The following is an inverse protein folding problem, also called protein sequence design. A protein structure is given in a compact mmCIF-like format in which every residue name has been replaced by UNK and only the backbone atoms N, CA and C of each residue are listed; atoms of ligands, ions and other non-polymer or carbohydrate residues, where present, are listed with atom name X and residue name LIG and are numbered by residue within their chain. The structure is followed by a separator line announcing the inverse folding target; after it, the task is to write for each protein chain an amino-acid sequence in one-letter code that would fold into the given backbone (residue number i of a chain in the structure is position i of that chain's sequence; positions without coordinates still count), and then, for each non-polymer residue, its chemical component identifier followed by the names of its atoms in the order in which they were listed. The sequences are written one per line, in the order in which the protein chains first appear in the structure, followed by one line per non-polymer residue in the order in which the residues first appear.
data_IF_343521281122
#
_entry.id   IF_343521281122
#
_cell.length_a   1.000
_cell.length_b   1.000
_cell.length_c   1.000
_cell.angle_alpha   90.00
_cell.angle_beta   90.00
_cell.angle_gamma   90.00
#
_symmetry.space_group_name_H-M   'P 1'
#
loop_
_entity.id
_entity.type
_entity.pdbx_description
1 polymer ?
#
# COMPACT_ATOMS: atom_id res chain seq x y z
N UNK A 1 -42.03 6.38 49.38
CA UNK A 1 -41.45 8.19 49.14
C UNK A 1 -40.15 7.78 50.17
N UNK A 2 -39.09 8.03 49.28
CA UNK A 2 -37.75 8.59 49.97
C UNK A 2 -36.91 7.92 48.94
N UNK A 3 -36.29 9.03 48.24
CA UNK A 3 -34.94 9.13 47.37
C UNK A 3 -33.95 9.60 48.56
N UNK A 4 -32.25 9.38 47.89
CA UNK A 4 -31.73 8.77 48.27
C UNK A 4 -30.08 8.74 47.33
N UNK A 5 -30.04 9.68 46.27
CA UNK A 5 -28.88 9.57 45.64
C UNK A 5 -27.29 9.33 46.37
N UNK A 6 -26.59 8.00 46.08
CA UNK A 6 -25.17 7.95 46.41
C UNK A 6 -24.60 8.48 45.47
N UNK A 7 -23.69 9.81 45.13
CA UNK A 7 -22.86 9.80 44.45
C UNK A 7 -21.91 9.32 44.44
N UNK A 8 -21.29 8.28 43.23
CA UNK A 8 -19.77 7.48 43.74
C UNK A 8 -18.98 8.62 43.04
N UNK A 9 -17.96 9.48 43.62
CA UNK A 9 -16.88 10.07 43.41
C UNK A 9 -16.06 8.94 43.05
N UNK A 10 -16.05 9.25 41.49
CA UNK A 10 -14.99 8.52 40.61
C UNK A 10 -13.52 9.09 40.74
N UNK A 11 -12.73 9.15 41.51
CA UNK A 11 -11.10 9.52 41.39
C UNK A 11 -10.07 8.88 40.27
N UNK A 12 -10.29 9.47 39.55
CA UNK A 12 -9.29 9.38 38.55
C UNK A 12 -8.05 9.79 38.72
N UNK A 13 -6.82 9.18 38.69
CA UNK A 13 -5.54 9.66 38.84
C UNK A 13 -4.81 10.67 37.96
N UNK A 14 -5.13 12.24 38.17
CA UNK A 14 -4.42 12.72 37.27
C UNK A 14 -3.10 12.48 36.36
N UNK A 15 -3.21 12.08 35.51
CA UNK A 15 -2.59 12.17 34.27
C UNK A 15 -1.94 13.60 33.63
N UNK A 16 -0.35 13.61 34.45
CA UNK A 16 0.06 15.01 34.08
C UNK A 16 -0.39 15.43 32.30
N UNK A 17 -1.52 16.19 32.07
CA UNK A 17 -1.65 16.91 30.47
C UNK A 17 -0.06 17.84 30.37
N UNK A 18 0.75 16.80 30.25
CA UNK A 18 1.82 17.94 29.52
C UNK A 18 1.12 18.83 28.61
N UNK A 19 0.61 19.57 28.78
CA UNK A 19 0.36 21.15 27.75
C UNK A 19 0.86 21.07 26.80
N UNK A 20 0.33 20.56 25.81
CA UNK A 20 0.83 20.58 24.00
C UNK A 20 1.19 22.04 23.57
N UNK A 21 2.46 22.55 23.25
CA UNK A 21 2.34 23.71 23.24
C UNK A 21 1.97 23.52 22.19
N UNK A 22 1.03 24.71 22.03
CA UNK A 22 0.15 24.98 20.84
C UNK A 22 0.81 25.12 19.44
N UNK A 23 0.44 24.06 18.72
CA UNK A 23 0.92 23.32 17.35
C UNK A 23 0.42 25.17 16.47
N UNK A 24 1.82 25.25 15.91
CA UNK A 24 1.92 26.39 15.02
C UNK A 24 1.29 25.51 14.20
N UNK A 25 0.21 26.32 12.85
CA UNK A 25 -0.24 25.98 12.52
C UNK A 25 0.70 25.52 11.14
N UNK A 26 0.87 24.53 10.82
CA UNK A 26 1.33 23.59 9.87
C UNK A 26 1.13 24.09 8.43
N UNK A 27 2.09 25.02 7.61
CA UNK A 27 1.40 25.62 6.34
C UNK A 27 1.44 23.84 5.40
N UNK A 28 1.00 23.36 4.95
CA UNK A 28 1.64 22.48 4.15
C UNK A 28 0.02 22.88 2.56
N UNK A 29 1.05 23.22 1.72
CA UNK A 29 0.47 23.58 0.45
C UNK A 29 0.64 22.59 -0.54
N UNK A 30 -0.60 21.77 -0.92
CA UNK A 30 -0.90 20.44 -1.48
C UNK A 30 -1.51 20.59 -2.90
N UNK A 31 -0.47 19.71 -3.78
CA UNK A 31 -1.36 19.64 -5.28
C UNK A 31 -1.85 18.62 -5.58
N UNK A 32 -2.85 18.22 -6.52
CA UNK A 32 -2.64 16.57 -6.87
C UNK A 32 -3.56 16.91 -8.39
N UNK A 33 -2.49 16.37 -9.20
CA UNK A 33 -2.50 16.41 -10.80
C UNK A 33 -3.50 16.31 -11.23
N UNK A 34 -4.73 15.82 -10.46
CA UNK A 34 -6.32 15.25 -11.26
C UNK A 34 -7.18 15.26 -9.92
N UNK A 35 -8.38 15.37 -10.21
CA UNK A 35 -9.34 15.40 -9.24
C UNK A 35 -9.87 13.78 -9.67
N UNK A 36 -10.18 13.55 -10.85
CA UNK A 36 -10.64 11.92 -11.82
C UNK A 36 -9.61 11.61 -12.82
N UNK A 37 -9.45 10.54 -12.68
CA UNK A 37 -8.69 9.68 -13.20
C UNK A 37 -9.18 8.26 -13.85
N UNK A 38 -8.90 7.52 -14.90
CA UNK A 38 -9.26 6.36 -14.59
C UNK A 38 -7.40 5.23 -14.57
N UNK A 39 -8.32 3.72 -14.36
CA UNK A 39 -7.61 2.92 -13.00
C UNK A 39 -6.42 2.74 -13.50
N UNK A 40 -5.94 3.06 -14.59
CA UNK A 40 -4.06 2.81 -15.84
C UNK A 40 -3.44 4.54 -15.28
N UNK A 41 -4.34 5.53 -15.11
CA UNK A 41 -3.85 6.77 -14.70
C UNK A 41 -3.20 6.65 -13.67
N UNK A 42 -1.95 7.73 -13.33
CA UNK A 42 -0.73 7.97 -12.67
C UNK A 42 -1.42 9.14 -12.05
N UNK A 43 -1.67 9.53 -10.61
CA UNK A 43 -1.63 10.73 -10.06
C UNK A 43 -0.33 11.15 -9.65
N UNK A 44 -0.11 12.51 -9.64
CA UNK A 44 0.82 12.82 -9.50
C UNK A 44 0.88 13.89 -7.89
N UNK A 45 1.54 13.34 -6.58
CA UNK A 45 0.71 14.61 -5.69
C UNK A 45 2.22 15.17 -5.72
N UNK A 46 2.24 16.51 -5.02
CA UNK A 46 3.05 17.45 -4.82
C UNK A 46 2.56 18.32 -3.83
N UNK A 47 3.60 18.14 -2.80
CA UNK A 47 3.19 19.33 -1.51
C UNK A 47 4.31 19.72 -0.52
N UNK A 48 4.12 21.41 -0.46
CA UNK A 48 5.31 21.98 0.33
C UNK A 48 4.89 22.03 1.70
N UNK A 49 6.10 21.59 2.41
CA UNK A 49 5.99 21.93 3.81
C UNK A 49 7.51 22.85 4.48
N UNK A 50 7.38 22.80 5.98
CA UNK A 50 8.31 23.96 6.38
C UNK A 50 9.61 23.11 6.23
N UNK A 51 10.62 23.86 6.43
CA UNK A 51 12.05 23.37 6.35
C UNK A 51 12.08 22.21 7.38
N UNK A 52 13.27 21.21 7.83
CA UNK A 52 12.99 20.33 8.97
C UNK A 52 14.09 20.53 10.26
N UNK A 53 12.68 20.33 11.06
CA UNK A 53 12.95 20.65 12.68
C UNK A 53 14.25 19.89 13.06
N UNK A 54 14.12 18.64 12.50
CA UNK A 54 14.70 17.12 13.15
C UNK A 54 15.70 17.10 12.02
N UNK A 55 16.49 17.11 12.73
CA UNK A 55 18.25 16.73 11.36
C UNK A 55 18.13 15.02 11.29
N UNK A 56 18.90 15.09 10.28
CA UNK A 56 19.31 13.43 9.64
C UNK A 56 18.04 12.51 9.41
N UNK A 57 16.79 13.13 9.36
CA UNK A 57 15.40 12.93 8.66
C UNK A 57 15.97 12.32 7.28
N UNK A 58 15.63 11.79 6.45
CA UNK A 58 15.28 11.62 5.41
C UNK A 58 14.19 11.47 4.50
N UNK A 59 13.70 12.42 3.82
CA UNK A 59 12.16 13.37 4.01
C UNK A 59 11.60 12.19 2.41
N UNK A 60 12.44 11.80 1.44
CA UNK A 60 11.63 11.02 0.23
C UNK A 60 11.90 9.96 1.03
N UNK A 61 13.08 9.04 1.85
CA UNK A 61 12.42 7.45 2.34
C UNK A 61 11.32 7.36 3.39
N UNK A 62 11.36 8.60 4.31
CA UNK A 62 9.77 8.49 4.90
C UNK A 62 8.62 8.91 4.80
N UNK A 63 8.62 9.90 3.38
CA UNK A 63 7.09 9.85 2.80
C UNK A 63 7.33 8.19 1.78
N UNK A 64 7.87 7.78 1.44
CA UNK A 64 8.49 6.00 0.71
C UNK A 64 7.45 5.20 1.73
N UNK A 65 8.01 5.22 3.39
CA UNK A 65 7.64 4.19 3.88
C UNK A 65 6.44 4.75 4.42
N UNK A 66 5.82 5.83 4.73
CA UNK A 66 4.28 5.85 4.68
C UNK A 66 3.91 5.65 4.24
N UNK A 67 4.01 5.96 2.36
CA UNK A 67 3.21 5.32 1.42
C UNK A 67 3.02 3.74 1.12
N UNK A 68 4.21 3.16 1.14
CA UNK A 68 4.16 1.63 1.33
C UNK A 68 3.66 0.91 2.99
N UNK A 69 3.26 1.77 3.59
CA UNK A 69 2.68 1.01 4.82
C UNK A 69 1.10 1.51 4.80
N UNK A 70 0.56 2.81 4.15
CA UNK A 70 -0.61 3.30 3.93
C UNK A 70 -1.87 3.06 2.50
N UNK A 71 -0.85 2.87 1.50
CA UNK A 71 -1.02 2.97 0.16
C UNK A 71 -1.65 1.42 -0.27
N UNK A 72 -1.20 0.62 0.60
CA UNK A 72 -1.07 -1.07 0.05
C UNK A 72 -2.43 -1.04 -0.66
N UNK A 73 -3.60 -0.57 0.31
CA UNK A 73 -5.01 -1.18 -0.41
C UNK A 73 -5.64 -0.71 -0.90
N UNK A 74 -5.16 0.76 -1.64
CA UNK A 74 -5.88 1.31 -2.79
C UNK A 74 -5.19 2.17 -3.72
N UNK A 75 -3.97 2.14 -3.06
CA UNK A 75 -3.18 2.79 -4.19
C UNK A 75 -1.98 1.95 -4.15
N UNK A 76 -0.86 2.09 -5.61
CA UNK A 76 0.28 1.87 -5.82
C UNK A 76 1.39 2.70 -5.72
N UNK A 77 2.74 2.81 -4.84
CA UNK A 77 3.61 3.84 -4.93
C UNK A 77 4.18 3.39 -6.90
N UNK A 78 4.32 4.50 -7.07
CA UNK A 78 5.43 4.49 -8.86
C UNK A 78 6.13 5.40 -8.91
N UNK A 79 7.26 4.59 -8.59
CA UNK A 79 9.01 5.08 -8.22
C UNK A 79 8.84 5.76 -7.24
N UNK A 80 10.15 6.46 -6.67
CA UNK A 80 10.37 6.69 -5.28
C UNK A 80 10.09 7.88 -5.40
N UNK A 81 9.93 8.50 -4.15
CA UNK A 81 9.15 9.60 -4.01
C UNK A 81 10.60 10.70 -4.66
N UNK A 82 10.29 12.57 -4.80
CA UNK A 82 11.78 12.75 -4.91
C UNK A 82 11.09 14.17 -3.85
N UNK A 83 11.70 14.77 -2.65
CA UNK A 83 12.29 15.62 -1.81
C UNK A 83 13.52 16.85 -2.54
N UNK A 84 12.76 17.98 -2.56
CA UNK A 84 13.87 18.76 -2.83
C UNK A 84 13.88 19.94 -1.88
N UNK A 85 15.08 19.90 -1.59
CA UNK A 85 15.51 21.41 -0.73
C UNK A 85 16.56 22.03 -1.54
N UNK A 86 15.46 23.23 -1.73
CA UNK A 86 16.70 24.28 -2.74
C UNK A 86 17.55 25.16 -1.64
N UNK A 87 19.08 24.64 -1.33
CA UNK A 87 20.02 24.92 -1.34
C UNK A 87 20.54 25.96 -1.68
N UNK A 88 20.79 26.96 -1.50
CA UNK A 88 21.57 28.49 -2.65
C UNK A 88 23.09 28.36 -2.14
N UNK A 89 23.89 27.73 -3.07
CA UNK A 89 25.48 27.51 -2.54
C UNK A 89 25.78 26.88 -3.71
N UNK A 90 25.67 26.76 -4.73
CA UNK A 90 26.67 26.44 -6.23
C UNK A 90 27.39 27.48 -6.24
N UNK A 91 28.51 27.88 -6.36
CA UNK A 91 29.58 29.05 -6.70
C UNK A 91 29.14 29.73 -7.47
N UNK A 92 28.63 30.74 -7.26
CA UNK A 92 28.57 31.99 -7.93
C UNK A 92 29.96 32.64 -8.51
N UNK A 93 30.57 32.69 -9.23
CA UNK A 93 32.06 32.95 -9.75
C UNK A 93 32.22 34.59 -9.25
N UNK A 94 31.10 35.32 -8.75
CA UNK A 94 31.38 36.76 -8.37
C UNK A 94 31.45 36.93 -6.82
N UNK A 95 32.67 37.42 -6.79
CA UNK A 95 33.57 37.52 -5.43
C UNK A 95 32.73 38.27 -4.24
N UNK A 96 32.74 38.28 -3.10
CA UNK A 96 31.79 38.99 -2.45
C UNK A 96 32.27 40.54 -2.30
N UNK A 97 31.85 40.99 -2.31
CA UNK A 97 31.71 42.77 -2.16
C UNK A 97 32.13 42.76 -0.55
N UNK A 98 32.65 43.71 -0.01
CA UNK A 98 33.33 43.65 1.50
C UNK A 98 31.74 44.91 1.85
N UNK A 99 31.00 43.93 2.97
CA UNK A 99 30.30 45.18 3.59
C UNK A 99 28.78 44.55 4.09
N UNK A 100 28.95 43.29 3.73
CA UNK A 100 27.35 42.56 3.38
C UNK A 100 26.55 41.88 4.83
N UNK A 101 26.17 42.28 5.70
CA UNK A 101 25.91 41.92 6.85
C UNK A 101 25.16 40.31 6.42
N UNK A 102 25.63 39.22 7.27
CA UNK A 102 25.17 37.90 6.92
C UNK A 102 23.74 37.97 6.90
N UNK A 103 23.37 37.84 5.37
CA UNK A 103 22.22 37.17 4.94
C UNK A 103 21.19 36.24 6.26
N UNK A 104 20.74 36.40 7.02
CA UNK A 104 20.08 35.00 7.73
C UNK A 104 19.45 33.98 6.95
N UNK A 105 20.21 33.25 6.95
CA UNK A 105 19.62 32.10 5.78
C UNK A 105 18.26 30.92 6.50
N UNK A 106 17.47 32.01 5.56
CA UNK A 106 15.94 32.01 5.96
C UNK A 106 15.66 30.30 6.06
N UNK A 107 15.29 29.29 6.96
CA UNK A 107 15.17 28.33 6.65
C UNK A 107 14.41 28.02 4.95
N UNK A 108 14.23 27.16 4.52
CA UNK A 108 13.53 26.89 3.24
C UNK A 108 12.88 25.74 2.88
N UNK A 109 11.09 26.07 2.86
CA UNK A 109 10.59 24.70 2.63
C UNK A 109 11.07 23.86 1.50
N UNK A 110 10.67 22.65 2.30
CA UNK A 110 10.50 21.15 1.33
C UNK A 110 9.33 20.74 0.20
N UNK A 111 10.13 20.81 -0.91
CA UNK A 111 9.19 19.86 -1.93
C UNK A 111 8.83 18.57 -2.11
N UNK A 112 7.92 18.26 -1.75
CA UNK A 112 8.01 16.83 -2.14
C UNK A 112 6.69 16.26 -3.19
N UNK A 113 7.53 15.28 -4.18
CA UNK A 113 6.44 14.95 -5.36
C UNK A 113 6.57 13.32 -5.03
N UNK A 114 5.46 12.44 -4.98
CA UNK A 114 5.37 11.22 -5.39
C UNK A 114 4.36 11.25 -6.55
N UNK A 115 4.50 9.75 -7.28
CA UNK A 115 2.97 9.03 -7.75
C UNK A 115 2.93 8.00 -7.72
N UNK A 116 1.25 7.74 -7.57
CA UNK A 116 0.56 6.63 -7.10
C UNK A 116 -0.32 6.28 -8.14
N UNK A 117 -0.54 4.79 -8.48
CA UNK A 117 -1.44 4.40 -9.10
C UNK A 117 -2.53 3.46 -8.52
N UNK A 118 -3.75 4.06 -8.63
CA UNK A 118 -5.13 3.16 -8.07
C UNK A 118 -5.09 1.93 -8.47
N UNK A 119 -5.80 1.02 -7.35
CA UNK A 119 -6.00 -0.40 -7.08
C UNK A 119 -7.44 -0.79 -7.41
N UNK A 120 -8.04 0.13 -6.88
CA UNK A 120 -9.51 0.24 -7.13
C UNK A 120 -10.14 1.40 -7.59
N UNK A 121 -11.47 1.34 -7.92
CA UNK A 121 -12.48 1.85 -8.54
C UNK A 121 -13.35 2.83 -7.79
N UNK A 122 -13.80 4.60 -7.88
CA UNK A 122 -14.59 4.79 -6.94
C UNK A 122 -13.81 6.24 -6.27
N UNK A 123 -14.79 6.35 -5.22
CA UNK A 123 -13.99 7.64 -4.21
C UNK A 123 -13.14 7.40 -3.86
N UNK A 124 -11.76 7.27 -4.04
CA UNK A 124 -10.18 7.07 -3.50
C UNK A 124 -9.62 8.21 -2.58
N UNK A 125 -9.44 8.20 -1.09
CA UNK A 125 -8.57 8.94 -0.18
C UNK A 125 -7.57 8.33 -0.52
N UNK A 126 -6.89 9.49 -0.71
CA UNK A 126 -4.78 9.26 -0.89
C UNK A 126 -4.42 9.31 0.35
N UNK A 127 -3.41 8.43 0.47
CA UNK A 127 -2.68 8.28 1.80
C UNK A 127 -2.20 9.43 2.44
N UNK A 128 -2.64 9.84 3.63
CA UNK A 128 -1.69 10.71 4.28
C UNK A 128 -0.50 10.45 5.21
N UNK A 129 0.28 11.53 4.69
CA UNK A 129 1.50 11.89 4.55
C UNK A 129 2.15 12.30 6.28
N UNK A 130 2.57 11.81 7.14
CA UNK A 130 2.82 11.94 8.52
C UNK A 130 4.57 12.69 8.31
N UNK A 131 4.47 13.55 8.48
CA UNK A 131 5.56 14.51 8.66
C UNK A 131 6.62 14.74 9.87
N UNK A 132 7.41 13.55 9.32
CA UNK A 132 8.32 12.78 10.95
C UNK A 132 9.45 14.15 10.86
N UNK A 133 9.56 15.13 9.98
CA UNK A 133 10.67 15.82 9.98
C UNK A 133 10.58 16.97 10.45
N UNK A 134 9.45 16.90 11.16
CA UNK A 134 9.08 18.20 12.03
C UNK A 134 8.45 18.12 13.23
N UNK A 135 8.66 19.18 14.17
CA UNK A 135 8.27 19.12 15.32
C UNK A 135 6.35 18.61 15.44
N UNK A 136 6.06 17.51 16.37
CA UNK A 136 4.90 17.26 16.58
C UNK A 136 3.56 16.29 15.48
N UNK A 137 2.88 16.16 15.66
CA UNK A 137 2.07 15.23 14.77
C UNK A 137 1.18 15.79 13.75
N UNK A 138 2.26 16.04 12.76
CA UNK A 138 1.78 17.30 11.66
C UNK A 138 1.70 15.70 10.55
N UNK A 139 0.34 15.96 9.86
CA UNK A 139 0.09 14.94 8.94
C UNK A 139 -0.08 16.16 7.46
N UNK A 140 0.23 15.94 6.43
CA UNK A 140 0.29 16.23 5.02
C UNK A 140 -1.55 15.79 4.78
N UNK A 141 -2.45 16.32 4.42
CA UNK A 141 -3.90 15.29 4.12
C UNK A 141 -3.86 15.76 2.60
N UNK A 142 -4.88 15.08 1.77
CA UNK A 142 -4.99 15.35 0.38
C UNK A 142 -6.74 15.01 0.01
N UNK A 143 -6.83 15.81 -1.15
CA UNK A 143 -8.35 15.49 -1.40
C UNK A 143 -8.38 13.97 -2.30
N UNK A 144 -9.89 14.04 -2.30
CA UNK A 144 -9.81 12.22 -2.40
C UNK A 144 -10.27 12.57 -4.01
N UNK A 145 -9.39 11.24 -4.86
CA UNK A 145 -9.42 11.07 -6.03
C UNK A 145 -10.57 10.34 -6.63
N UNK A 146 -11.57 10.77 -7.31
CA UNK A 146 -12.53 9.94 -7.90
C UNK A 146 -11.94 8.75 -9.28
N UNK A 147 -11.58 7.24 -9.33
CA UNK A 147 -11.34 6.49 -10.07
C UNK A 147 -12.60 6.18 -10.94
N UNK A 148 -12.45 6.04 -12.34
CA UNK A 148 -13.65 5.80 -12.95
C UNK A 148 -13.05 4.20 -13.21
N UNK A 149 -14.18 3.09 -13.46
CA UNK A 149 -13.73 1.87 -14.39
C UNK A 149 -13.77 1.84 -15.50
N UNK A 150 -12.56 2.50 -16.29
CA UNK A 150 -12.21 2.91 -17.53
C UNK A 150 -10.78 2.85 -17.64
N UNK A 151 -10.49 2.58 -18.61
CA UNK A 151 -8.74 2.77 -19.03
C UNK A 151 -8.63 3.77 -20.15
N UNK A 152 -7.69 4.35 -19.85
CA UNK A 152 -7.10 5.60 -20.98
C UNK A 152 -6.43 4.96 -21.80
N UNK A 153 -6.70 4.49 -22.73
CA UNK A 153 -5.71 4.25 -24.42
C UNK A 153 -5.52 5.61 -25.15
N UNK A 154 -4.51 5.42 -25.69
CA UNK A 154 -4.03 6.60 -26.31
C UNK A 154 -4.54 7.90 -26.48
N UNK A 155 -4.82 8.26 -25.36
CA UNK A 155 -5.94 9.21 -24.90
C UNK A 155 -7.46 9.31 -25.20
N UNK A 156 -7.67 8.10 -25.26
CA UNK A 156 -9.30 7.71 -25.33
C UNK A 156 -9.55 6.63 -24.34
N UNK A 157 -11.14 7.04 -23.83
CA UNK A 157 -11.92 6.30 -22.60
C UNK A 157 -12.20 4.64 -23.41
N UNK A 158 -11.75 3.69 -22.68
CA UNK A 158 -11.72 2.51 -22.87
C UNK A 158 -12.32 1.57 -21.81
N UNK A 159 -13.30 0.52 -21.88
CA UNK A 159 -13.83 0.10 -21.34
C UNK A 159 -12.73 -0.87 -20.43
N UNK A 160 -13.31 -1.31 -19.13
CA UNK A 160 -11.92 -2.76 -18.22
C UNK A 160 -12.53 -3.74 -19.50
N UNK A 161 -11.08 -4.39 -19.75
CA UNK A 161 -10.67 -5.59 -20.74
C UNK A 161 -11.52 -6.40 -19.25
N UNK A 162 -12.05 -7.84 -20.10
CA UNK A 162 -12.55 -8.81 -19.37
C UNK A 162 -11.92 -9.99 -18.17
N UNK A 163 -10.31 -9.42 -19.10
CA UNK A 163 -9.17 -9.82 -17.50
C UNK A 163 -9.57 -9.33 -16.42
N UNK A 164 -10.01 -7.93 -16.26
CA UNK A 164 -10.22 -7.08 -15.07
C UNK A 164 -11.42 -8.12 -14.01
N UNK A 165 -12.29 -8.89 -14.55
CA UNK A 165 -12.88 -9.29 -13.73
C UNK A 165 -12.31 -11.49 -13.29
N UNK A 166 -11.91 -11.80 -14.68
CA UNK A 166 -11.46 -13.14 -14.62
C UNK A 166 -10.70 -13.64 -15.95
N UNK A 167 -10.29 -15.09 -15.80
CA UNK A 167 -9.68 -15.24 -16.90
C UNK A 167 -10.16 -16.94 -17.36
N UNK A 168 -10.27 -16.77 -18.66
CA UNK A 168 -10.90 -18.21 -19.20
C UNK A 168 -12.39 -18.03 -19.00
N UNK A 169 -13.15 -17.74 -18.42
CA UNK A 169 -14.29 -17.94 -17.93
C UNK A 169 -14.60 -17.81 -16.28
N UNK A 170 -13.24 -17.76 -16.08
CA UNK A 170 -13.26 -18.06 -14.57
C UNK A 170 -13.24 -16.54 -13.63
N UNK A 171 -14.01 -16.69 -12.57
CA UNK A 171 -13.75 -15.16 -11.93
C UNK A 171 -12.29 -15.37 -11.12
N UNK A 172 -11.80 -13.90 -10.67
CA UNK A 172 -10.81 -14.16 -10.14
C UNK A 172 -11.29 -14.01 -8.48
N UNK A 173 -12.62 -14.54 -7.75
CA UNK A 173 -12.73 -14.72 -6.14
C UNK A 173 -13.28 -16.46 -6.37
N UNK A 174 -12.95 -17.01 -7.73
CA UNK A 174 -13.79 -18.35 -7.70
C UNK A 174 -12.71 -19.14 -6.93
N UNK A 175 -13.14 -20.11 -6.56
CA UNK A 175 -12.78 -21.25 -5.45
C UNK A 175 -12.04 -22.07 -6.08
N UNK A 176 -11.08 -23.17 -5.68
CA UNK A 176 -10.18 -24.16 -6.24
C UNK A 176 -11.84 -25.05 -6.48
N UNK A 177 -12.47 -25.34 -5.51
CA UNK A 177 -13.59 -26.26 -4.97
C UNK A 177 -14.74 -26.32 -6.42
N UNK A 178 -15.37 -24.64 -6.69
CA UNK A 178 -15.93 -24.50 -7.56
C UNK A 178 -15.26 -24.75 -9.14
N UNK A 179 -14.05 -24.58 -9.76
CA UNK A 179 -13.58 -24.92 -10.59
C UNK A 179 -13.20 -26.15 -11.10
N UNK A 180 -12.75 -27.12 -9.50
CA UNK A 180 -12.88 -28.55 -9.87
C UNK A 180 -14.15 -29.32 -10.51
N UNK A 181 -15.12 -28.66 -10.22
CA UNK A 181 -16.81 -28.98 -10.45
C UNK A 181 -16.92 -28.39 -12.13
N UNK A 182 -16.11 -27.86 -12.93
CA UNK A 182 -16.12 -27.05 -14.01
C UNK A 182 -15.05 -28.25 -15.01
N UNK A 183 -14.07 -28.66 -14.38
CA UNK A 183 -12.74 -29.12 -14.77
C UNK A 183 -12.54 -30.45 -15.08
N UNK A 184 -12.16 -31.02 -15.98
CA UNK A 184 -11.80 -32.71 -15.51
C UNK A 184 -10.60 -32.81 -14.94
N UNK A 185 -10.72 -34.04 -13.86
CA UNK A 185 -9.46 -34.44 -13.01
C UNK A 185 -8.19 -34.39 -13.34
N UNK A 186 -8.31 -34.68 -14.78
CA UNK A 186 -6.85 -34.82 -15.68
C UNK A 186 -6.35 -34.04 -16.08
N UNK A 187 -7.31 -32.51 -15.81
CA UNK A 187 -6.74 -31.25 -15.80
C UNK A 187 -6.03 -30.58 -14.71
N UNK A 188 -5.84 -30.97 -13.54
CA UNK A 188 -5.49 -30.92 -12.20
C UNK A 188 -4.60 -31.27 -11.49
N UNK A 189 -3.24 -30.38 -11.58
CA UNK A 189 -1.90 -31.23 -10.98
C UNK A 189 -1.53 -30.29 -9.81
N UNK A 190 -1.11 -31.36 -8.99
CA UNK A 190 -0.67 -30.31 -7.48
C UNK A 190 0.96 -30.02 -7.84
N UNK A 191 1.39 -29.10 -7.87
CA UNK A 191 2.99 -28.54 -7.68
C UNK A 191 2.96 -27.92 -6.15
N UNK A 192 3.72 -28.77 -5.09
CA UNK A 192 3.80 -28.47 -3.80
C UNK A 192 2.48 -27.38 -3.18
N UNK A 193 2.65 -26.49 -3.05
CA UNK A 193 1.65 -25.42 -2.09
C UNK A 193 0.67 -24.78 -2.82
N UNK A 194 0.78 -25.53 -4.69
CA UNK A 194 -0.12 -24.89 -5.70
C UNK A 194 -1.00 -25.63 -6.47
N UNK A 195 -1.98 -25.56 -7.08
CA UNK A 195 -2.52 -26.52 -7.69
C UNK A 195 -3.01 -25.64 -9.08
N UNK A 196 -2.26 -26.49 -10.25
CA UNK A 196 -2.61 -26.03 -11.35
C UNK A 196 -3.69 -26.81 -11.75
N UNK A 197 -4.78 -26.12 -13.03
CA UNK A 197 -5.95 -26.35 -13.65
C UNK A 197 -5.77 -25.74 -14.66
N UNK A 198 -5.27 -26.70 -15.73
CA UNK A 198 -5.10 -26.08 -17.54
C UNK A 198 -6.76 -26.36 -17.91
N UNK A 199 -7.94 -25.53 -17.52
CA UNK A 199 -9.25 -25.59 -18.38
C UNK A 199 -9.29 -25.72 -19.78
N UNK A 200 -8.05 -25.48 -20.95
CA UNK A 200 -8.29 -25.47 -22.23
C UNK A 200 -6.86 -25.42 -22.69
N UNK A 201 -6.24 -25.36 -23.44
CA UNK A 201 -5.13 -25.82 -24.25
C UNK A 201 -4.47 -24.40 -23.82
N UNK A 202 -2.77 -24.24 -23.77
CA UNK A 202 -2.15 -22.78 -23.18
C UNK A 202 -2.35 -22.35 -22.34
N UNK A 203 -3.62 -22.31 -21.85
CA UNK A 203 -3.95 -21.91 -19.92
C UNK A 203 -3.84 -22.42 -18.99
N UNK A 204 -3.58 -22.31 -18.12
CA UNK A 204 -3.07 -22.76 -16.60
C UNK A 204 -3.70 -21.26 -15.74
N UNK A 205 -4.55 -21.93 -14.70
CA UNK A 205 -4.98 -21.33 -13.51
C UNK A 205 -4.53 -21.68 -12.36
N UNK A 206 -3.61 -21.15 -11.57
CA UNK A 206 -2.64 -20.77 -10.33
C UNK A 206 -3.21 -20.68 -9.02
N UNK A 207 -3.75 -22.13 -8.20
CA UNK A 207 -4.25 -21.70 -6.93
C UNK A 207 -3.67 -22.23 -5.70
N UNK A 208 -3.46 -20.72 -5.27
CA UNK A 208 -2.34 -21.07 -3.94
C UNK A 208 -3.40 -20.92 -2.67
N UNK A 209 -2.99 -21.87 -1.89
CA UNK A 209 -4.23 -22.07 -0.62
C UNK A 209 -5.66 -22.26 -0.95
N UNK A 210 -5.99 -22.45 -1.74
CA UNK A 210 -6.90 -22.70 -2.63
C UNK A 210 -7.85 -21.04 -3.46
N UNK A 211 -7.32 -20.29 -3.07
CA UNK A 211 -7.64 -19.07 -3.41
C UNK A 211 -6.70 -18.98 -5.32
N UNK A 212 -7.60 -18.32 -6.32
CA UNK A 212 -7.16 -18.68 -7.73
C UNK A 212 -6.53 -16.94 -7.59
N UNK A 213 -4.80 -16.43 -7.89
CA UNK A 213 -4.23 -15.64 -7.67
C UNK A 213 -3.39 -15.38 -9.10
N UNK A 214 -3.23 -16.63 -9.62
CA UNK A 214 -2.46 -16.26 -11.05
C UNK A 214 -2.90 -16.92 -12.16
N UNK A 215 -2.80 -16.62 -13.29
CA UNK A 215 -3.27 -17.06 -14.33
C UNK A 215 -1.81 -17.39 -15.44
N UNK A 216 -1.23 -18.21 -15.98
CA UNK A 216 -0.26 -18.44 -17.15
C UNK A 216 -0.89 -18.72 -18.25
N UNK A 217 -0.84 -17.75 -19.63
CA UNK A 217 -1.22 -17.93 -21.08
C UNK A 217 -0.16 -18.20 -21.90
N UNK A 218 0.09 -19.34 -22.36
CA UNK A 218 1.24 -19.83 -23.67
C UNK A 218 0.39 -19.04 -24.96
N UNK A 219 1.00 -18.57 -26.05
CA UNK A 219 0.68 -18.47 -27.16
C UNK A 219 2.24 -18.47 -28.02
N UNK A 220 2.22 -19.94 -28.53
CA UNK A 220 2.95 -20.82 -29.62
C UNK A 220 2.80 -20.25 -30.21
N UNK A 221 3.59 -19.67 -31.32
CA UNK A 221 4.06 -19.25 -32.72
C UNK A 221 4.09 -17.55 -33.29
N UNK A 222 3.47 -16.92 -31.57
CA UNK A 222 3.61 -15.40 -31.80
C UNK A 222 4.90 -15.06 -31.46
N UNK A 223 5.49 -13.76 -31.69
CA UNK A 223 6.65 -13.26 -30.99
C UNK A 223 6.45 -12.08 -29.88
N UNK A 224 6.89 -11.38 -29.21
CA UNK A 224 6.62 -9.99 -28.48
C UNK A 224 6.25 -8.89 -29.41
N UNK A 225 6.88 -9.02 -30.42
CA UNK A 225 7.04 -7.97 -31.50
C UNK A 225 5.39 -7.92 -32.72
N UNK A 226 4.84 -9.22 -32.80
CA UNK A 226 3.92 -8.98 -33.73
C UNK A 226 2.28 -9.15 -32.37
N UNK A 227 2.76 -9.05 -31.43
CA UNK A 227 1.77 -9.23 -30.29
C UNK A 227 1.66 -7.61 -29.84
N UNK A 228 2.46 -6.66 -29.95
CA UNK A 228 3.25 -5.56 -29.19
C UNK A 228 1.43 -4.61 -29.23
N UNK A 229 1.41 -4.53 -30.79
CA UNK A 229 0.12 -3.72 -30.57
C UNK A 229 -0.85 -4.06 -30.37
N UNK A 230 -1.55 -5.27 -30.81
CA UNK A 230 -2.61 -5.68 -29.80
C UNK A 230 -2.68 -5.44 -28.34
N UNK A 231 -1.31 -6.35 -27.64
CA UNK A 231 -1.57 -5.83 -26.51
C UNK A 231 -1.75 -4.08 -26.18
N UNK A 232 -0.68 -3.12 -26.55
CA UNK A 232 -1.05 -1.78 -26.27
C UNK A 232 -2.71 -1.45 -26.84
N UNK A 233 -3.53 -1.64 -27.83
CA UNK A 233 -4.66 -1.72 -28.24
C UNK A 233 -5.60 -1.91 -26.76
N UNK A 234 -4.84 -3.07 -26.53
CA UNK A 234 -5.98 -3.60 -25.11
C UNK A 234 -5.78 -3.02 -23.83
N UNK A 235 -4.39 -2.71 -23.36
CA UNK A 235 -4.03 -2.73 -21.96
C UNK A 235 -3.43 -1.23 -22.21
N UNK A 236 -3.14 -0.46 -23.21
CA UNK A 236 -2.56 1.27 -23.23
C UNK A 236 -0.95 0.63 -23.54
N UNK A 237 -0.42 1.70 -22.54
CA UNK A 237 0.79 1.69 -22.40
C UNK A 237 2.24 1.21 -21.03
N UNK A 238 2.71 -0.22 -21.62
CA UNK A 238 3.48 -0.64 -20.39
C UNK A 238 4.07 0.01 -19.76
N UNK A 239 4.10 -0.19 -18.30
CA UNK A 239 4.93 0.44 -17.15
C UNK A 239 6.50 -0.69 -17.92
N UNK A 240 7.71 -0.47 -17.86
CA UNK A 240 9.01 -0.87 -18.37
C UNK A 240 9.52 -0.94 -16.77
N UNK A 241 9.65 -2.28 -16.41
CA UNK A 241 10.19 -2.90 -14.82
C UNK A 241 11.80 -3.37 -15.69
N UNK A 242 11.62 -4.32 -16.36
CA UNK A 242 13.00 -4.66 -16.93
C UNK A 242 12.91 -4.68 -18.85
N UNK A 243 14.21 -5.04 -19.40
CA UNK A 243 14.41 -4.47 -20.80
C UNK A 243 13.45 -6.18 -21.33
N UNK A 244 13.37 -7.12 -21.02
CA UNK A 244 13.01 -8.25 -21.86
C UNK A 244 11.09 -8.33 -21.75
N UNK A 245 10.72 -7.66 -20.27
CA UNK A 245 9.07 -8.27 -20.57
C UNK A 245 8.51 -6.83 -20.36
N UNK A 246 7.25 -7.16 -21.00
CA UNK A 246 6.29 -5.52 -21.06
C UNK A 246 5.07 -6.03 -20.03
N UNK A 247 5.13 -4.95 -18.81
CA UNK A 247 4.30 -4.98 -17.59
C UNK A 247 3.28 -3.90 -18.24
N UNK A 248 1.74 -4.59 -17.73
CA UNK A 248 0.75 -3.57 -17.36
C UNK A 248 -0.12 -3.89 -15.72
N UNK A 249 -0.26 -2.89 -15.38
CA UNK A 249 -1.15 -2.53 -13.76
C UNK A 249 -2.33 -2.31 -14.46
N UNK A 250 -3.43 -2.96 -14.13
CA UNK A 250 -4.82 -2.56 -13.80
C UNK A 250 -5.63 -2.64 -12.18
N UNK A 251 -5.52 -1.65 -11.88
CA UNK A 251 -5.80 -1.91 -10.61
C UNK A 251 -5.07 -3.20 -9.32
N UNK A 252 -5.37 -4.29 -9.57
CA UNK A 252 -4.96 -5.50 -8.63
C UNK A 252 -4.37 -6.44 -9.43
N UNK A 253 -4.68 -6.23 -10.83
CA UNK A 253 -4.29 -6.95 -11.82
C UNK A 253 -2.63 -6.50 -12.42
N UNK A 254 -1.41 -7.36 -12.46
CA UNK A 254 -0.74 -6.98 -13.27
C UNK A 254 -0.46 -8.26 -14.02
N UNK A 255 -0.42 -8.09 -15.64
CA UNK A 255 0.17 -8.77 -16.64
C UNK A 255 1.16 -8.34 -17.00
N UNK A 256 2.14 -9.23 -17.58
CA UNK A 256 3.43 -9.52 -17.75
C UNK A 256 3.80 -10.50 -18.91
N UNK A 257 4.50 -9.87 -19.97
CA UNK A 257 4.39 -10.24 -20.94
C UNK A 257 5.95 -11.12 -21.33
N UNK A 258 6.44 -12.14 -21.29
CA UNK A 258 7.95 -12.24 -21.34
C UNK A 258 8.01 -13.29 -22.88
N UNK A 259 8.95 -13.29 -24.09
CA UNK A 259 9.65 -14.23 -24.82
C UNK A 259 9.43 -15.22 -23.85
N UNK A 260 9.37 -16.69 -24.55
CA UNK A 260 9.61 -17.88 -24.28
C UNK A 260 9.95 -18.95 -25.35
N UNK A 261 10.58 -19.65 -25.23
CA UNK A 261 10.80 -20.73 -26.38
C UNK A 261 9.79 -20.81 -27.62
N UNK A 262 9.07 -20.88 -27.58
CA UNK A 262 7.86 -21.21 -28.66
C UNK A 262 7.24 -20.05 -28.92
N UNK A 263 7.07 -18.84 -28.42
CA UNK A 263 6.54 -17.53 -28.32
C UNK A 263 6.60 -16.80 -26.89
N UNK A 264 5.24 -15.88 -27.02
CA UNK A 264 5.41 -15.33 -26.03
C UNK A 264 4.21 -16.24 -24.79
N UNK A 265 4.23 -15.84 -23.66
CA UNK A 265 3.95 -16.71 -22.07
C UNK A 265 3.57 -15.10 -21.66
N UNK A 266 1.84 -15.04 -21.53
CA UNK A 266 1.49 -14.10 -20.60
C UNK A 266 1.47 -14.61 -19.17
N UNK A 267 1.44 -13.70 -18.23
CA UNK A 267 1.66 -14.32 -16.81
C UNK A 267 0.59 -12.58 -16.29
N UNK A 268 -0.56 -13.31 -15.77
CA UNK A 268 -1.06 -12.37 -14.87
C UNK A 268 -2.15 -12.92 -13.76
N UNK A 269 -1.69 -11.80 -12.54
CA UNK A 269 -1.51 -11.76 -11.01
C UNK A 269 -2.63 -10.56 -10.64
N UNK A 270 -2.90 -11.78 -9.85
CA UNK A 270 -3.98 -10.71 -8.66
C UNK A 270 -2.99 -10.70 -7.59
N UNK A 271 -2.81 -9.30 -7.56
CA UNK A 271 -1.42 -8.91 -6.29
C UNK A 271 -2.67 -8.75 -5.14
N UNK A 272 -3.90 -8.49 -4.69
CA UNK A 272 -4.53 -8.54 -3.70
C UNK A 272 -4.76 -10.26 -3.03
N UNK A 273 -4.87 -10.87 -3.62
CA UNK A 273 -4.70 -12.78 -3.57
C UNK A 273 -3.19 -12.71 -2.84
N UNK A 274 -2.23 -12.17 -3.82
CA UNK A 274 -0.66 -12.88 -3.02
C UNK A 274 -0.27 -12.36 -1.87
N UNK A 275 -1.06 -10.64 -1.81
CA UNK A 275 -0.74 -9.93 -0.63
C UNK A 275 -1.12 -10.60 0.72
N UNK A 276 -2.82 -11.22 0.58
CA UNK A 276 -3.64 -11.87 1.72
C UNK A 276 -2.37 -13.41 2.11
N UNK A 277 -2.37 -14.00 1.10
CA UNK A 277 -1.54 -14.88 1.05
C UNK A 277 -0.52 -14.69 1.88
N UNK A 278 0.22 -13.91 1.51
CA UNK A 278 1.75 -13.08 2.10
C UNK A 278 1.87 -12.68 3.27
N UNK A 279 0.46 -12.18 3.55
CA UNK A 279 -0.15 -11.98 5.15
C UNK A 279 -0.27 -12.93 6.18
N UNK A 280 -1.09 -13.73 5.59
CA UNK A 280 -1.67 -14.79 6.43
C UNK A 280 -0.28 -15.69 6.42
N UNK A 281 0.99 -15.79 5.49
CA UNK A 281 2.08 -16.60 5.99
C UNK A 281 3.25 -16.13 7.09
N UNK A 282 3.37 -14.79 6.78
CA UNK A 282 3.75 -13.93 7.92
C UNK A 282 2.97 -13.93 9.34
N UNK A 283 1.58 -14.14 9.06
CA UNK A 283 0.84 -13.59 10.86
C UNK A 283 1.36 -15.38 10.91
N UNK A 284 1.31 -16.65 10.34
CA UNK A 284 1.09 -17.86 10.85
C UNK A 284 3.06 -18.42 11.19
N UNK A 285 3.34 -17.91 10.51
CA UNK A 285 4.99 -18.32 10.20
C UNK A 285 5.82 -17.72 11.70
N UNK A 286 5.78 -16.35 11.86
CA UNK A 286 6.27 -15.44 11.75
C UNK A 286 5.29 -15.04 13.79
N UNK A 287 4.38 -14.24 13.53
CA UNK A 287 3.86 -13.75 14.63
C UNK A 287 3.09 -14.26 15.59
N UNK A 288 2.36 -15.54 14.94
CA UNK A 288 1.82 -16.61 16.16
C UNK A 288 2.82 -17.21 16.50
N UNK A 289 4.37 -17.32 16.10
CA UNK A 289 5.28 -17.96 16.96
C UNK A 289 5.62 -17.13 18.29
N UNK A 290 6.07 -15.88 17.39
CA UNK A 290 6.16 -14.53 18.74
C UNK A 290 5.68 -14.48 19.42
N UNK A 291 4.03 -14.57 19.45
CA UNK A 291 2.94 -13.76 20.70
C UNK A 291 2.65 -15.35 21.07
N UNK A 292 3.46 -16.39 21.07
CA UNK A 292 2.95 -17.92 22.10
C UNK A 292 1.69 -18.53 21.91
N UNK A 293 1.29 -19.48 22.56
CA UNK A 293 0.05 -19.97 22.44
C UNK A 293 -0.83 -18.98 23.09
N UNK A 294 -2.19 -18.90 22.37
CA UNK A 294 -3.44 -18.19 22.84
C UNK A 294 -3.55 -18.62 24.38
N UNK A 295 -3.51 -18.15 25.08
CA UNK A 295 -4.08 -18.27 26.14
C UNK A 295 -6.01 -18.31 26.30
N UNK A 296 -5.92 -19.42 26.77
CA UNK A 296 -7.52 -19.67 26.60
C UNK A 296 -7.92 -18.95 27.43
N UNK A 297 -9.57 -19.00 27.55
CA UNK A 297 -10.53 -17.92 28.75
C UNK A 297 -10.58 -18.46 29.52
N UNK A 298 -9.96 -19.98 29.94
CA UNK A 298 -10.18 -20.75 31.35
C UNK A 298 -8.72 -20.56 32.14
N UNK A 299 -7.26 -20.20 31.07
CA UNK A 299 -6.30 -19.58 31.82
C UNK A 299 -5.92 -17.94 31.53
N UNK A 300 -6.81 -17.47 31.27
CA UNK A 300 -6.59 -16.18 31.24
C UNK A 300 -8.01 -15.65 32.53
N UNK A 301 -9.15 -16.34 32.73
CA UNK A 301 -9.75 -16.34 33.93
C UNK A 301 -8.76 -16.56 35.29
N UNK A 302 -7.56 -17.87 35.15
CA UNK A 302 -7.08 -18.28 36.52
C UNK A 302 -6.18 -17.56 36.65
N UNK A 303 -5.43 -16.90 35.45
CA UNK A 303 -4.25 -15.90 35.78
C UNK A 303 -4.91 -15.09 36.68
N UNK A 304 -6.04 -14.29 36.13
CA UNK A 304 -6.70 -12.98 36.85
C UNK A 304 -6.79 -13.32 38.14
N UNK A 305 -7.43 -14.47 38.53
CA UNK A 305 -8.00 -14.87 40.14
C UNK A 305 -6.82 -14.90 40.78
N UNK A 306 -5.47 -15.55 40.06
CA UNK A 306 -4.40 -15.57 41.18
C UNK A 306 -3.58 -13.95 41.32
N UNK A 307 -3.64 -13.30 40.08
CA UNK A 307 -3.49 -12.17 40.11
C UNK A 307 -4.21 -11.28 41.72
N UNK A 308 -5.50 -11.50 41.39
CA UNK A 308 -6.69 -10.65 42.77
C UNK A 308 -5.98 -11.70 43.85
N UNK A 309 -5.38 -12.54 43.97
CA UNK A 309 -5.45 -13.20 45.28
C UNK A 309 -3.98 -12.85 45.59
N UNK A 310 -3.34 -12.39 44.81
CA UNK A 310 -1.70 -11.90 45.05
C UNK A 310 -2.00 -10.50 45.35
N UNK A 311 -2.67 -9.91 45.46
CA UNK A 311 -2.94 -8.30 45.27
C UNK A 311 -3.71 -8.28 46.62
N UNK A 312 -4.47 -9.38 47.09
CA UNK A 312 -5.19 -9.24 48.74
C UNK A 312 -4.18 -10.23 49.52
N UNK A 313 -3.04 -11.05 49.18
CA UNK A 313 -2.18 -10.95 50.41
C UNK A 313 -0.92 -10.54 49.90
N UNK A 314 -1.29 -9.43 49.43
CA UNK A 314 0.03 -7.77 49.56
C UNK A 314 -0.07 -7.59 50.60
N UNK A 315 1.06 -7.50 51.52
CA UNK A 315 1.60 -7.10 53.03
C UNK A 315 1.10 -5.29 53.13
N UNK A 316 0.36 -5.36 53.82
CA UNK A 316 0.16 -3.62 54.02
C UNK A 316 1.58 -3.25 54.65
N UNK A 317 2.24 -2.14 53.52
CA UNK A 317 3.30 -1.48 53.93
C UNK A 317 3.07 -0.52 55.06
N UNK A 318 3.97 -0.92 55.47
CA UNK A 318 3.59 -0.19 57.14
C UNK A 318 3.92 1.40 57.03
N UNK A 319 3.08 2.65 57.42
CA UNK A 319 3.50 3.49 57.40
C UNK A 319 4.45 4.02 58.57
N UNK A 320 5.58 4.77 57.67
CA UNK A 320 6.68 5.78 58.56
C UNK A 320 6.46 6.92 58.68
#
# INVERSE_FOLDING_TARGET
MRTALLALVLSLPATSLIAGEAARPTFINARVSAKEICLNETVRVEFTTLPRDIEGVDVAQSVANSLRLSATTTWRLVGEPTATEVLRGAPSPAAPAEGDKPARERPKPITVVFHVLPRTTGDVSLPDIPITWLQGNTVARFAPVVVKPNLIIAGKISELPREAAGVGGFHWSSTLDEVRTRVDESKVKRDGQRTLITPQPNLTLIFTGGIFGEALLRAPGLSKEQARTSFLQRWGIPQQEDANSLTWIIGWIRITARPDADGISLQLVREDAQAQLANAQVTGDVFNVLDGPLETPTQAAERKEREIKAEVDRPAVPEK
#
